data_IF_082282627565
#
_entry.id   IF_082282627565
#
_cell.length_a   1.000
_cell.length_b   1.000
_cell.length_c   1.000
_cell.angle_alpha   90.00
_cell.angle_beta   90.00
_cell.angle_gamma   90.00
#
_symmetry.space_group_name_H-M   'P 1'
#
loop_
_entity.id
_entity.type
_entity.pdbx_description
1 polymer ?
#
# COMPACT_ATOMS: atom_id res chain seq x y z
N UNK A 1 -10.51 -18.59 -31.12
CA UNK A 1 -10.11 -18.91 -29.25
C UNK A 1 -11.21 -17.48 -29.00
N UNK A 2 -12.42 -18.36 -28.39
CA UNK A 2 -13.62 -17.16 -27.40
C UNK A 2 -12.65 -16.46 -26.19
N UNK A 3 -12.35 -15.28 -26.32
CA UNK A 3 -11.75 -14.48 -25.23
C UNK A 3 -13.22 -14.07 -24.33
N UNK A 4 -13.17 -14.21 -23.21
CA UNK A 4 -14.83 -13.86 -22.42
C UNK A 4 -13.95 -12.26 -21.92
N UNK A 5 -14.06 -11.21 -22.27
CA UNK A 5 -13.91 -10.36 -21.06
C UNK A 5 -15.08 -9.81 -20.39
N UNK A 6 -15.16 -9.39 -19.04
CA UNK A 6 -16.09 -8.43 -18.37
C UNK A 6 -15.25 -7.68 -17.83
N UNK A 7 -15.93 -6.51 -17.79
CA UNK A 7 -15.25 -5.24 -17.02
C UNK A 7 -15.74 -5.02 -15.95
N UNK A 8 -15.38 -5.03 -15.27
CA UNK A 8 -15.62 -4.52 -13.74
C UNK A 8 -16.79 -3.46 -13.49
N UNK A 9 -17.96 -3.65 -13.18
CA UNK A 9 -18.70 -3.26 -12.41
C UNK A 9 -19.22 -3.12 -11.21
N UNK A 10 -19.75 -2.07 -10.57
CA UNK A 10 -19.78 -1.94 -9.12
C UNK A 10 -20.30 -0.60 -8.98
N UNK A 11 -21.11 -0.24 -7.55
CA UNK A 11 -21.70 0.64 -7.60
C UNK A 11 -20.34 1.97 -7.45
N UNK A 12 -21.17 3.20 -7.17
CA UNK A 12 -20.37 4.26 -7.19
C UNK A 12 -19.17 4.14 -5.39
N UNK A 13 -19.84 3.52 -4.55
CA UNK A 13 -19.60 3.36 -3.18
C UNK A 13 -18.32 2.51 -3.20
N UNK A 14 -18.56 1.37 -4.07
CA UNK A 14 -17.60 0.26 -3.97
C UNK A 14 -16.45 0.89 -4.98
N UNK A 15 -16.72 1.55 -5.85
CA UNK A 15 -15.16 2.31 -6.60
C UNK A 15 -14.81 3.50 -5.67
N UNK A 16 -16.03 4.33 -4.98
CA UNK A 16 -14.48 5.04 -4.26
C UNK A 16 -14.03 3.92 -2.64
N UNK A 17 -14.60 2.82 -2.56
CA UNK A 17 -13.67 1.87 -1.48
C UNK A 17 -12.40 1.61 -2.27
N UNK A 18 -12.31 1.22 -3.23
CA UNK A 18 -11.03 1.26 -3.93
C UNK A 18 -10.29 2.34 -4.22
N UNK A 19 -10.53 3.14 -4.63
CA UNK A 19 -10.03 4.45 -4.42
C UNK A 19 -9.51 4.61 -2.96
N UNK A 20 -10.01 4.83 -2.27
CA UNK A 20 -9.29 4.55 -0.57
C UNK A 20 -8.49 3.55 -0.87
N UNK A 21 -8.96 2.46 -1.05
CA UNK A 21 -7.76 1.28 -0.80
C UNK A 21 -6.22 1.48 -1.83
N UNK A 22 -6.01 2.02 -2.90
CA UNK A 22 -5.41 2.43 -3.63
C UNK A 22 -4.65 3.66 -3.25
N UNK A 23 -5.18 4.70 -2.38
CA UNK A 23 -4.68 5.91 -2.22
C UNK A 23 -3.85 5.45 -1.02
N UNK A 24 -4.09 4.80 -0.26
CA UNK A 24 -3.60 4.02 1.13
C UNK A 24 -2.16 3.35 0.46
N UNK A 25 -2.72 2.66 -0.12
CA UNK A 25 -1.42 1.47 -0.56
C UNK A 25 -0.27 2.66 -1.40
N UNK A 26 -0.62 3.59 -2.02
CA UNK A 26 0.64 4.56 -2.58
C UNK A 26 1.18 5.62 -1.88
N UNK A 27 -0.01 5.65 -0.12
CA UNK A 27 0.73 6.33 0.88
C UNK A 27 1.29 5.51 1.96
N UNK A 28 1.22 4.25 1.97
CA UNK A 28 2.47 3.02 2.11
C UNK A 28 3.73 2.90 1.20
N UNK A 29 3.66 2.75 0.35
CA UNK A 29 4.64 2.80 -0.71
C UNK A 29 5.84 3.96 -0.93
N UNK A 30 5.18 5.02 -1.21
CA UNK A 30 5.50 6.62 -1.16
C UNK A 30 6.25 6.77 0.40
N UNK A 31 5.96 6.25 1.43
CA UNK A 31 6.33 6.58 2.69
C UNK A 31 7.71 5.56 2.62
N UNK A 32 7.56 4.56 2.22
CA UNK A 32 9.08 3.89 2.46
C UNK A 32 10.24 4.13 1.49
N UNK A 33 9.78 4.62 0.43
CA UNK A 33 10.65 5.38 -0.64
C UNK A 33 11.03 6.00 0.52
N UNK A 34 10.70 7.32 0.96
CA UNK A 34 11.27 8.56 1.67
C UNK A 34 11.73 8.23 3.07
N UNK A 35 11.28 7.05 3.46
CA UNK A 35 12.04 6.53 4.68
C UNK A 35 13.56 6.30 4.24
N UNK A 36 13.71 5.37 2.88
CA UNK A 36 14.88 5.05 2.15
C UNK A 36 15.49 5.73 2.31
N UNK A 37 15.36 6.92 1.70
CA UNK A 37 16.06 8.25 1.17
C UNK A 37 16.93 9.04 2.65
N UNK A 38 16.17 8.97 3.56
CA UNK A 38 16.62 9.45 4.64
C UNK A 38 17.16 7.99 5.63
N UNK A 39 17.83 7.18 5.04
CA UNK A 39 18.13 6.13 6.25
C UNK A 39 17.58 5.55 6.93
N UNK A 40 16.42 5.47 7.19
CA UNK A 40 15.67 4.66 8.46
C UNK A 40 15.16 3.47 7.74
N UNK A 41 15.59 3.34 6.31
CA UNK A 41 14.51 1.66 6.02
C UNK A 41 16.42 1.23 4.83
N UNK A 42 17.01 0.29 5.92
CA UNK A 42 18.00 -0.22 4.48
C UNK A 42 18.01 -1.55 4.06
N UNK A 43 17.10 -2.04 4.64
CA UNK A 43 16.55 -3.76 4.00
C UNK A 43 15.00 -3.96 3.60
N UNK A 44 15.04 -4.80 2.66
CA UNK A 44 13.73 -5.36 2.77
C UNK A 44 12.91 -5.75 4.17
N UNK A 45 13.08 -6.52 4.58
CA UNK A 45 12.96 -6.54 6.66
C UNK A 45 12.45 -5.34 6.92
N UNK A 46 13.21 -4.05 6.83
CA UNK A 46 13.28 -3.25 7.22
C UNK A 46 11.80 -2.53 6.88
N UNK A 47 11.58 -2.20 5.71
CA UNK A 47 10.54 -1.89 4.96
C UNK A 47 8.91 -2.72 5.63
N UNK A 48 9.35 -4.12 5.75
CA UNK A 48 8.36 -4.64 6.70
C UNK A 48 7.89 -4.32 7.73
N UNK A 49 8.72 -4.19 8.69
CA UNK A 49 8.88 -3.13 9.89
C UNK A 49 8.04 -1.69 9.58
N UNK A 50 8.49 -1.18 8.83
CA UNK A 50 8.22 0.22 8.63
C UNK A 50 6.43 0.42 8.21
N UNK A 51 6.06 -0.71 7.52
CA UNK A 51 4.63 -0.77 7.02
C UNK A 51 3.88 -1.17 9.00
N UNK A 52 3.76 -1.82 9.55
CA UNK A 52 3.71 -1.99 10.97
C UNK A 52 3.81 -0.50 11.36
N UNK A 53 4.89 0.21 11.42
CA UNK A 53 4.87 1.50 12.23
C UNK A 53 4.03 2.73 11.46
N UNK A 54 3.94 2.96 10.39
CA UNK A 54 2.94 3.15 9.65
C UNK A 54 1.59 2.98 9.89
N UNK A 55 1.01 1.68 9.92
CA UNK A 55 -0.51 1.13 10.80
C UNK A 55 -0.55 1.18 11.82
N UNK A 56 0.37 1.97 13.11
CA UNK A 56 0.02 1.93 14.48
C UNK A 56 0.48 3.04 14.93
N UNK A 57 0.67 4.07 13.80
CA UNK A 57 0.51 5.66 13.95
C UNK A 57 -1.05 6.50 13.86
N UNK A 58 -1.33 6.86 14.83
CA UNK A 58 -2.59 7.35 15.21
C UNK A 58 -2.54 8.63 14.28
N UNK A 59 -1.98 9.35 13.36
CA UNK A 59 -2.07 10.35 12.56
C UNK A 59 -2.38 9.75 11.08
N UNK A 60 -2.44 8.45 10.82
CA UNK A 60 -2.81 7.89 9.91
C UNK A 60 -3.34 6.58 10.16
N UNK A 61 -4.53 6.81 10.84
CA UNK A 61 -5.86 5.56 11.38
C UNK A 61 -6.15 4.92 10.09
N UNK A 62 -6.45 5.50 8.72
CA UNK A 62 -7.10 4.74 7.66
C UNK A 62 -5.68 3.88 6.79
N UNK A 63 -4.55 4.07 7.28
CA UNK A 63 -3.87 2.78 7.15
C UNK A 63 -3.63 1.15 7.91
N UNK A 64 -4.12 1.59 9.17
CA UNK A 64 -4.54 0.43 9.80
C UNK A 64 -6.17 -0.52 8.83
N UNK A 65 -6.69 0.16 8.61
CA UNK A 65 -7.62 -0.24 7.37
C UNK A 65 -7.33 -0.99 6.11
N UNK A 66 -6.28 -0.89 5.48
CA UNK A 66 -6.06 -1.56 4.65
C UNK A 66 -4.98 -2.62 5.09
N UNK A 67 -5.06 -4.00 4.71
CA UNK A 67 -5.09 -5.53 5.30
C UNK A 67 -3.24 -5.10 5.30
N UNK A 68 -2.75 -6.02 6.05
CA UNK A 68 -1.41 -6.31 6.34
C UNK A 68 -0.75 -6.74 4.92
N UNK A 69 -1.18 -8.07 4.72
CA UNK A 69 -0.39 -8.59 3.33
C UNK A 69 -0.77 -7.14 2.05
N UNK A 70 -1.91 -6.40 1.98
CA UNK A 70 -1.55 -5.05 1.02
C UNK A 70 -0.65 -4.63 1.25
N UNK A 71 -0.65 -3.98 2.77
CA UNK A 71 0.58 -2.79 2.77
C UNK A 71 1.76 -3.70 2.72
N UNK A 72 2.19 -5.08 2.88
CA UNK A 72 3.58 -5.37 2.38
C UNK A 72 3.35 -5.63 0.79
N UNK A 73 2.70 -5.89 0.26
CA UNK A 73 2.55 -5.65 -1.17
C UNK A 73 3.10 -4.78 -1.44
N UNK A 74 2.74 -3.47 -1.18
CA UNK A 74 3.36 -1.84 -1.71
C UNK A 74 4.64 -1.23 -0.84
N UNK A 75 5.31 -2.45 0.19
CA UNK A 75 6.25 -2.00 0.70
C UNK A 75 7.17 -2.98 -0.26
N UNK A 76 6.44 -4.74 -0.33
CA UNK A 76 7.48 -5.08 -1.79
C UNK A 76 7.69 -3.84 -3.06
N UNK A 77 7.05 -3.73 -3.47
CA UNK A 77 6.95 -2.64 -4.85
C UNK A 77 7.15 -1.22 -4.49
N UNK A 78 7.61 -0.80 -3.06
CA UNK A 78 9.03 0.13 -3.05
C UNK A 78 9.97 -0.52 -3.14
N UNK A 79 10.40 -1.57 -2.32
CA UNK A 79 11.79 -2.05 -2.65
C UNK A 79 12.47 -2.27 -3.63
N UNK A 80 11.59 -3.19 -4.03
CA UNK A 80 11.84 -3.35 -5.97
C UNK A 80 12.12 -2.43 -6.98
N UNK A 81 12.17 -0.67 -6.36
CA UNK A 81 11.96 0.09 -7.07
C UNK A 81 12.95 1.23 -6.81
N UNK A 82 14.32 0.83 -5.84
CA UNK A 82 15.20 1.50 -5.08
C UNK A 82 16.34 0.58 -5.55
#
# INVERSE_FOLDING_TARGET
>A
MLVYEMKLQGTQYQYRKLDEAIRTGRFVRNSIIKAWINGQVKSRNDAYAYCKLLSDNPSFPWVNQLNSMARQAHAERAWASI
#
